data_IF_627646858908
#
_entry.id   IF_627646858908
#
_cell.length_a   1.000
_cell.length_b   1.000
_cell.length_c   1.000
_cell.angle_alpha   90.00
_cell.angle_beta   90.00
_cell.angle_gamma   90.00
#
_symmetry.space_group_name_H-M   'P 1'
#
loop_
_entity.id
_entity.type
_entity.pdbx_description
1 polymer ?
#
# COMPACT_ATOMS: atom_id res chain seq x y z
N UNK A 1 -12.47 -50.06 -30.05
CA UNK A 1 -11.93 -48.50 -29.65
C UNK A 1 -11.68 -47.92 -28.65
N UNK A 2 -10.21 -48.00 -27.54
CA UNK A 2 -10.44 -47.63 -26.51
C UNK A 2 -10.45 -45.84 -26.72
N UNK A 3 -11.41 -45.17 -25.78
CA UNK A 3 -11.61 -43.96 -25.55
C UNK A 3 -10.29 -43.59 -25.06
N UNK A 4 -9.53 -42.47 -25.34
CA UNK A 4 -8.58 -41.58 -24.99
C UNK A 4 -9.00 -41.28 -23.48
N UNK A 5 -8.25 -41.54 -22.31
CA UNK A 5 -8.08 -40.90 -20.70
C UNK A 5 -8.00 -39.35 -21.16
N UNK A 6 -9.17 -38.45 -20.75
CA UNK A 6 -8.88 -37.16 -19.91
C UNK A 6 -8.77 -37.14 -18.60
N UNK A 7 -7.41 -37.17 -17.97
CA UNK A 7 -7.32 -36.74 -16.93
C UNK A 7 -6.29 -36.00 -16.50
N UNK A 8 -5.61 -35.43 -17.15
CA UNK A 8 -4.27 -34.99 -16.40
C UNK A 8 -3.99 -33.19 -16.71
N UNK A 9 -3.72 -32.77 -15.39
CA UNK A 9 -3.53 -31.20 -14.98
C UNK A 9 -4.87 -30.74 -14.00
N UNK A 10 -5.33 -31.12 -12.73
CA UNK A 10 -5.95 -30.55 -12.04
C UNK A 10 -5.61 -29.35 -11.54
N UNK A 11 -5.58 -28.26 -10.98
CA UNK A 11 -5.22 -26.89 -10.49
C UNK A 11 -5.81 -27.37 -8.99
N UNK A 12 -5.15 -27.39 -7.88
CA UNK A 12 -5.72 -27.52 -6.05
C UNK A 12 -4.17 -26.29 -5.91
N UNK A 13 -5.40 -24.84 -6.17
CA UNK A 13 -4.47 -24.44 -5.46
C UNK A 13 -5.57 -23.33 -4.06
N UNK A 14 -5.65 -23.43 -2.98
CA UNK A 14 -6.07 -21.99 -2.42
C UNK A 14 -5.48 -20.72 -2.88
N UNK A 15 -6.57 -20.29 -3.77
CA UNK A 15 -6.37 -19.40 -3.95
C UNK A 15 -6.54 -17.78 -2.73
N UNK A 16 -5.75 -17.93 -1.68
CA UNK A 16 -5.80 -16.11 -0.88
C UNK A 16 -5.64 -14.82 -2.09
N UNK A 17 -6.50 -14.52 -2.08
CA UNK A 17 -6.53 -13.09 -2.99
C UNK A 17 -5.69 -11.76 -1.38
N UNK A 18 -4.34 -11.71 -1.72
CA UNK A 18 -4.31 -10.65 -1.73
C UNK A 18 -4.93 -9.06 -1.76
N UNK A 19 -6.09 -8.58 -1.41
CA UNK A 19 -6.78 -7.55 -1.58
C UNK A 19 -5.83 -6.51 -2.67
N UNK A 20 -5.82 -6.96 -3.72
CA UNK A 20 -4.37 -6.10 -4.88
C UNK A 20 -5.76 -6.71 -6.32
N UNK A 21 -6.60 -5.49 -6.63
CA UNK A 21 -7.56 -5.61 -7.69
C UNK A 21 -7.01 -5.91 -8.68
N UNK A 22 -7.49 -7.36 -8.89
CA UNK A 22 -7.19 -8.17 -10.30
C UNK A 22 -8.32 -8.40 -11.21
N UNK A 23 -8.60 -8.10 -12.35
CA UNK A 23 -8.78 -8.05 -13.70
C UNK A 23 -10.16 -8.31 -13.90
N UNK A 24 -11.02 -7.52 -14.08
CA UNK A 24 -11.89 -6.95 -15.44
C UNK A 24 -11.64 -6.07 -15.91
N UNK A 25 -11.56 -5.82 -17.60
CA UNK A 25 -11.35 -4.79 -17.87
C UNK A 25 -12.36 -3.37 -17.88
N UNK A 26 -12.29 -3.02 -16.21
CA UNK A 26 -12.34 -1.48 -15.99
C UNK A 26 -11.01 -0.90 -15.59
N UNK A 27 -10.22 -0.18 -16.53
CA UNK A 27 -9.37 0.56 -16.46
C UNK A 27 -8.98 1.83 -15.04
N UNK A 28 -9.12 0.87 -13.99
CA UNK A 28 -9.27 1.65 -12.35
C UNK A 28 -7.95 1.17 -12.00
N UNK A 29 -7.38 2.92 -12.47
CA UNK A 29 -6.16 3.16 -12.41
C UNK A 29 -6.27 3.50 -10.77
N UNK A 30 -5.18 3.01 -10.15
CA UNK A 30 -5.01 3.46 -8.22
C UNK A 30 -5.42 4.89 -8.69
N UNK A 31 -6.24 5.56 -8.50
CA UNK A 31 -6.76 6.77 -8.02
C UNK A 31 -5.97 7.45 -6.96
N UNK A 32 -4.58 8.13 -7.20
CA UNK A 32 -3.70 8.79 -6.29
C UNK A 32 -5.18 9.91 -5.62
N UNK A 33 -4.92 9.90 -4.25
CA UNK A 33 -5.93 10.67 -3.40
C UNK A 33 -5.99 11.93 -4.59
N UNK A 34 -7.45 12.14 -4.44
CA UNK A 34 -7.59 13.00 -5.53
C UNK A 34 -7.03 14.51 -5.11
N UNK A 35 -6.10 14.90 -6.13
CA UNK A 35 -5.47 16.45 -5.73
C UNK A 35 -6.43 17.42 -5.92
N UNK A 36 -6.19 18.21 -4.71
CA UNK A 36 -7.88 18.96 -4.67
C UNK A 36 -6.27 20.39 -4.37
N UNK A 37 -6.31 21.42 -5.58
CA UNK A 37 -5.60 21.94 -5.29
C UNK A 37 -6.52 23.62 -4.62
N UNK A 38 -5.53 23.93 -3.96
CA UNK A 38 -5.86 25.28 -2.78
C UNK A 38 -5.57 26.58 -3.00
N UNK A 39 -6.13 27.61 -3.56
CA UNK A 39 -5.01 28.90 -3.25
C UNK A 39 -5.86 29.74 -2.41
N UNK A 40 -5.09 30.12 -1.35
CA UNK A 40 -4.90 31.01 -0.27
C UNK A 40 -4.58 32.50 -0.77
N UNK A 41 -5.79 33.35 -0.61
CA UNK A 41 -5.75 34.56 -1.46
C UNK A 41 -5.42 35.26 0.02
N UNK A 42 -4.12 35.96 0.36
CA UNK A 42 -4.04 37.16 1.06
C UNK A 42 -3.92 38.77 0.61
N UNK A 43 -4.05 39.93 1.17
CA UNK A 43 -4.10 41.03 0.85
C UNK A 43 -2.40 41.44 0.42
N UNK A 44 -1.54 40.49 0.41
CA UNK A 44 0.03 40.51 -0.27
C UNK A 44 0.45 39.66 -1.15
N UNK A 45 -0.67 38.35 -0.99
CA UNK A 45 0.46 36.89 -1.19
C UNK A 45 -1.22 36.22 -1.97
N UNK A 46 -0.44 35.58 -3.09
CA UNK A 46 -1.48 34.41 -3.20
C UNK A 46 -0.28 33.29 -3.09
N UNK A 47 -0.84 32.13 -2.04
CA UNK A 47 -0.45 30.68 -1.50
C UNK A 47 -1.55 29.82 -2.43
N UNK A 48 -0.74 28.54 -3.83
CA UNK A 48 -1.12 27.90 -3.88
C UNK A 48 -0.74 27.10 -3.13
N UNK A 49 -1.20 25.96 -2.23
CA UNK A 49 -1.11 24.66 -1.76
C UNK A 49 -1.79 23.80 -2.29
N UNK A 50 -1.05 22.47 -2.92
CA UNK A 50 -1.31 21.26 -3.06
C UNK A 50 -1.70 20.66 -2.03
N UNK A 51 -3.06 19.92 -1.81
CA UNK A 51 -3.57 19.22 -0.75
C UNK A 51 -4.81 17.63 -1.89
N UNK A 52 -4.59 16.84 -0.53
CA UNK A 52 -5.57 15.66 -1.26
C UNK A 52 -6.70 15.55 -0.71
N UNK A 53 -8.17 15.59 -1.02
CA UNK A 53 -9.16 15.67 -0.68
C UNK A 53 -10.32 15.38 -1.90
N UNK A 54 -11.46 14.81 -1.72
CA UNK A 54 -12.26 14.82 -2.31
C UNK A 54 -13.44 15.66 -1.95
N UNK A 55 -13.01 16.78 -3.00
CA UNK A 55 -13.94 18.40 -2.80
C UNK A 55 -14.60 18.39 -4.72
N UNK A 56 -16.36 18.24 -4.58
CA UNK A 56 -16.66 17.84 -5.66
C UNK A 56 -17.36 19.44 -6.04
N UNK A 57 -17.37 20.49 -5.33
CA UNK A 57 -17.37 21.54 -5.72
C UNK A 57 -16.57 22.37 -4.83
N UNK A 58 -16.54 24.08 -5.70
CA UNK A 58 -15.33 25.04 -5.53
C UNK A 58 -16.31 25.55 -4.29
N UNK A 59 -15.45 25.92 -3.52
CA UNK A 59 -15.54 26.65 -1.81
C UNK A 59 -14.81 27.48 -2.17
N UNK A 60 -15.56 28.52 -1.77
CA UNK A 60 -15.06 30.16 -1.03
C UNK A 60 -15.17 30.76 0.25
N UNK A 61 -14.17 30.73 1.11
CA UNK A 61 -14.43 30.95 2.35
C UNK A 61 -13.21 31.78 2.72
N UNK A 62 -13.21 32.32 4.43
CA UNK A 62 -12.43 32.79 5.05
C UNK A 62 -11.44 31.55 5.91
N UNK A 63 -10.37 31.22 5.72
CA UNK A 63 -9.25 30.37 6.48
C UNK A 63 -9.60 30.86 7.52
N UNK A 64 -9.79 30.16 8.67
CA UNK A 64 -9.89 29.95 10.48
C UNK A 64 -8.76 29.52 11.14
N UNK A 65 -7.97 29.91 12.19
CA UNK A 65 -6.97 28.69 12.56
C UNK A 65 -8.22 27.92 13.95
N UNK A 66 -7.82 27.05 14.41
CA UNK A 66 -8.58 26.25 15.12
C UNK A 66 -8.23 26.83 16.68
N UNK A 67 -7.52 27.34 17.05
CA UNK A 67 -7.92 28.49 18.08
C UNK A 67 -9.14 29.44 18.59
N UNK A 68 -9.58 30.13 17.40
CA UNK A 68 -10.67 30.58 17.44
C UNK A 68 -12.29 29.88 18.08
N UNK A 69 -12.29 28.63 17.78
CA UNK A 69 -13.34 27.96 17.32
C UNK A 69 -13.42 26.74 18.81
N UNK A 70 -11.93 25.97 19.06
CA UNK A 70 -11.71 25.01 19.66
C UNK A 70 -10.18 25.60 20.77
N UNK A 71 -10.66 24.83 22.14
CA UNK A 71 -9.77 24.72 23.10
C UNK A 71 -8.47 24.57 22.76
N UNK A 72 -7.90 24.93 22.96
CA UNK A 72 -6.30 24.57 22.44
C UNK A 72 -5.76 24.66 21.17
N UNK A 73 -6.79 24.84 20.65
CA UNK A 73 -6.43 24.50 19.09
C UNK A 73 -6.78 22.89 18.43
N UNK A 74 -7.62 22.32 19.38
CA UNK A 74 -7.46 20.90 19.11
C UNK A 74 -8.77 20.96 18.64
N UNK A 75 -8.97 20.29 17.00
CA UNK A 75 -10.42 19.97 16.79
C UNK A 75 -11.16 18.89 17.16
N UNK A 76 -11.66 18.63 18.40
CA UNK A 76 -12.17 17.77 19.06
C UNK A 76 -13.55 18.13 19.29
N UNK A 77 -14.81 17.52 19.16
CA UNK A 77 -16.19 17.91 19.62
C UNK A 77 -16.43 18.47 20.63
N UNK A 78 -15.50 17.93 21.54
CA UNK A 78 -15.98 18.22 23.19
C UNK A 78 -14.70 19.34 23.62
N UNK A 79 -14.11 20.16 22.73
CA UNK A 79 -13.57 21.33 22.98
C UNK A 79 -14.08 22.43 22.24
N UNK A 80 -15.34 22.65 21.66
CA UNK A 80 -15.82 23.15 21.00
C UNK A 80 -15.95 24.71 21.73
N UNK A 81 -15.57 26.02 21.58
CA UNK A 81 -16.05 27.01 22.24
C UNK A 81 -17.29 27.35 22.19
N UNK A 82 -18.50 26.94 21.75
CA UNK A 82 -19.68 27.20 21.48
C UNK A 82 -19.46 28.54 20.05
N UNK A 83 -18.61 28.62 19.33
CA UNK A 83 -19.21 29.44 18.53
C UNK A 83 -19.06 28.86 17.01
N UNK A 84 -20.09 29.63 16.22
CA UNK A 84 -20.08 28.76 14.76
C UNK A 84 -19.17 29.48 13.74
N UNK A 85 -18.35 28.81 12.80
CA UNK A 85 -17.64 28.81 11.84
C UNK A 85 -18.34 28.77 10.50
N UNK A 86 -19.58 29.57 10.37
CA UNK A 86 -20.24 29.49 9.48
C UNK A 86 -19.47 30.55 7.91
N UNK A 87 -19.42 29.98 6.71
CA UNK A 87 -18.59 30.38 5.96
C UNK A 87 -17.04 30.40 6.13
N UNK A 88 -16.20 29.64 6.99
CA UNK A 88 -15.15 29.43 7.35
C UNK A 88 -14.84 28.26 6.96
N UNK A 89 -13.28 28.08 6.46
CA UNK A 89 -12.83 26.75 6.52
C UNK A 89 -11.89 26.40 7.32
N UNK A 90 -12.04 25.67 8.71
CA UNK A 90 -11.24 25.55 10.02
C UNK A 90 -9.28 24.71 9.32
N UNK A 91 -8.38 25.54 9.93
CA UNK A 91 -7.33 24.71 9.57
C UNK A 91 -6.80 23.97 11.16
N UNK A 92 -6.53 22.59 10.94
CA UNK A 92 -6.68 21.64 12.03
C UNK A 92 -5.44 20.76 11.69
N UNK A 93 -4.74 20.89 12.62
CA UNK A 93 -3.40 19.88 12.73
C UNK A 93 -3.21 18.71 13.70
N UNK A 94 -3.39 17.36 13.14
CA UNK A 94 -3.19 16.40 13.87
C UNK A 94 -2.78 15.85 15.11
N UNK A 95 -1.11 16.76 14.87
CA UNK A 95 -0.31 17.18 16.36
C UNK A 95 -1.26 18.12 17.67
N UNK A 96 -1.90 18.41 17.44
CA UNK A 96 -2.80 18.93 18.82
C UNK A 96 -3.37 18.80 18.88
N UNK A 97 -3.41 17.85 20.65
CA UNK A 97 -4.11 16.86 20.87
C UNK A 97 -4.04 15.16 20.06
N UNK A 98 -3.25 14.82 19.29
CA UNK A 98 -3.46 13.36 18.72
C UNK A 98 -4.70 13.22 18.10
N UNK A 99 -5.48 14.52 17.14
CA UNK A 99 -6.97 13.79 16.58
C UNK A 99 -6.61 13.21 15.36
N UNK A 100 -7.22 12.33 14.86
CA UNK A 100 -7.62 11.74 13.61
C UNK A 100 -8.65 12.59 13.19
N UNK A 101 -8.95 12.20 11.52
CA UNK A 101 -9.64 13.29 10.33
C UNK A 101 -10.81 12.71 10.85
N UNK A 102 -11.47 12.15 10.97
CA UNK A 102 -12.97 11.70 11.16
C UNK A 102 -13.42 13.01 12.50
N UNK A 103 -12.70 12.71 13.81
CA UNK A 103 -12.88 13.51 14.82
C UNK A 103 -13.10 14.75 14.42
N UNK A 104 -11.70 15.04 13.82
CA UNK A 104 -11.60 16.92 13.47
C UNK A 104 -13.13 17.42 12.47
N UNK A 105 -13.17 16.26 11.55
CA UNK A 105 -14.67 16.68 10.45
C UNK A 105 -15.64 16.82 11.66
N UNK A 106 -16.02 15.74 12.54
CA UNK A 106 -17.33 15.57 13.29
C UNK A 106 -17.24 17.27 14.16
N UNK A 107 -16.10 18.02 14.24
CA UNK A 107 -15.70 18.76 15.11
C UNK A 107 -16.13 20.08 14.39
N UNK A 108 -15.43 20.17 12.96
CA UNK A 108 -15.97 21.54 11.83
C UNK A 108 -17.23 21.13 11.76
N UNK A 109 -17.72 20.14 11.64
CA UNK A 109 -19.40 19.85 11.20
C UNK A 109 -20.04 20.86 12.47
N UNK A 110 -20.03 19.90 13.40
CA UNK A 110 -20.92 20.96 14.46
C UNK A 110 -20.37 22.38 14.99
N UNK A 111 -19.29 22.57 14.46
CA UNK A 111 -19.11 24.49 14.50
C UNK A 111 -19.71 24.99 13.01
N UNK A 112 -20.44 24.42 12.71
CA UNK A 112 -20.86 24.65 11.55
C UNK A 112 -20.21 25.38 10.47
N UNK A 113 -19.00 24.80 9.94
CA UNK A 113 -17.33 24.90 8.88
C UNK A 113 -17.89 24.77 7.71
N UNK A 114 -17.57 25.47 7.12
CA UNK A 114 -17.85 24.99 5.65
C UNK A 114 -16.67 24.11 4.77
N UNK A 115 -15.68 23.86 5.80
CA UNK A 115 -14.90 23.03 5.13
C UNK A 115 -13.72 22.62 6.22
N UNK A 116 -12.89 21.83 6.05
CA UNK A 116 -11.66 21.39 6.91
C UNK A 116 -10.71 21.11 5.86
N UNK A 117 -9.62 21.68 6.55
CA UNK A 117 -8.16 21.86 6.31
C UNK A 117 -7.18 20.91 7.21
N UNK A 118 -6.92 19.59 7.28
CA UNK A 118 -6.39 18.36 8.23
C UNK A 118 -4.67 18.39 7.96
N UNK A 119 -4.76 18.87 8.34
CA UNK A 119 -2.44 18.46 8.98
C UNK A 119 -2.17 17.68 9.17
N UNK A 120 -1.71 16.28 8.31
CA UNK A 120 -1.12 15.55 8.47
C UNK A 120 -0.20 14.51 8.38
N UNK A 121 0.60 14.07 8.69
CA UNK A 121 1.67 13.26 7.52
C UNK A 121 1.43 12.62 6.13
N UNK A 122 2.06 12.33 5.33
CA UNK A 122 1.28 11.49 3.84
C UNK A 122 1.51 10.24 4.38
N UNK A 123 1.98 9.86 5.38
CA UNK A 123 2.26 8.18 5.43
C UNK A 123 0.67 7.65 5.76
N UNK A 124 -0.44 8.23 6.20
CA UNK A 124 -1.75 7.77 6.83
C UNK A 124 -3.11 7.95 5.47
N UNK A 125 -2.51 8.09 4.27
CA UNK A 125 -3.26 8.75 3.05
C UNK A 125 -4.52 7.41 2.68
N UNK A 126 -5.37 7.52 3.44
CA UNK A 126 -6.72 6.75 3.28
C UNK A 126 -7.89 7.95 2.59
N UNK A 127 -8.43 6.75 1.48
CA UNK A 127 -9.37 7.41 0.52
C UNK A 127 -10.59 7.19 1.41
N UNK A 128 -11.36 8.07 2.51
CA UNK A 128 -12.33 7.70 3.21
C UNK A 128 -13.27 8.98 2.73
N UNK A 129 -14.52 8.63 3.07
CA UNK A 129 -15.56 9.72 2.39
C UNK A 129 -15.60 10.47 3.26
N UNK A 130 -15.18 11.70 2.87
CA UNK A 130 -15.24 12.96 4.29
C UNK A 130 -16.52 13.57 4.92
N UNK A 131 -16.71 13.66 5.50
CA UNK A 131 -18.65 14.32 5.72
C UNK A 131 -18.64 15.58 5.92
N UNK A 132 -17.38 16.39 5.74
CA UNK A 132 -17.72 17.94 5.15
C UNK A 132 -16.31 17.74 4.48
N UNK A 133 -16.28 18.72 3.05
CA UNK A 133 -15.63 18.94 2.38
C UNK A 133 -13.85 19.22 3.28
N UNK A 134 -13.23 17.79 3.03
CA UNK A 134 -11.64 18.18 3.88
C UNK A 134 -10.72 18.02 3.01
N UNK A 135 -9.44 18.84 3.12
CA UNK A 135 -8.54 19.06 2.44
C UNK A 135 -6.97 18.64 3.45
N UNK A 136 -6.38 17.65 2.74
CA UNK A 136 -5.41 17.44 3.97
C UNK A 136 -4.22 17.57 3.24
N UNK A 137 -2.91 18.42 3.83
CA UNK A 137 -2.33 19.08 3.66
C UNK A 137 -1.05 18.36 4.58
N UNK A 138 0.46 18.21 3.66
CA UNK A 138 1.61 17.86 4.58
C UNK A 138 1.60 18.58 5.93
N UNK A 139 2.94 18.39 6.65
CA UNK A 139 2.71 19.42 7.85
C UNK A 139 3.45 20.72 7.54
N UNK A 140 4.62 20.53 6.19
CA UNK A 140 4.97 22.09 5.82
C UNK A 140 4.10 22.54 4.96
N UNK A 141 3.17 22.17 4.25
CA UNK A 141 2.53 22.96 3.95
C UNK A 141 1.40 23.71 4.81
N UNK A 142 1.17 23.15 5.74
CA UNK A 142 -0.10 23.22 6.70
C UNK A 142 0.54 24.55 7.75
N UNK A 143 2.01 24.06 8.03
CA UNK A 143 2.95 25.07 8.59
C UNK A 143 2.76 27.13 7.69
N UNK A 144 2.97 26.51 6.99
CA UNK A 144 2.68 27.77 5.92
C UNK A 144 1.82 28.77 5.61
N UNK A 145 0.43 27.75 6.21
CA UNK A 145 -1.10 28.33 5.95
C UNK A 145 -1.33 28.56 7.76
N UNK A 146 -0.65 28.18 8.42
CA UNK A 146 -0.51 28.56 9.89
C UNK A 146 0.20 29.75 10.21
N UNK A 147 1.30 30.42 9.67
CA UNK A 147 2.06 31.56 9.48
C UNK A 147 1.30 32.39 8.77
N UNK A 148 0.92 32.15 7.90
CA UNK A 148 -0.18 33.24 6.91
C UNK A 148 -1.20 33.69 7.74
N UNK A 149 -2.02 33.17 8.72
CA UNK A 149 -3.11 33.34 9.74
C UNK A 149 -2.34 34.23 10.74
N UNK A 150 -1.40 34.17 11.20
CA UNK A 150 -0.76 34.42 12.45
C UNK A 150 -0.31 36.27 12.14
N UNK A 151 -0.08 36.73 10.76
CA UNK A 151 0.80 37.42 9.66
C UNK A 151 -0.39 38.34 9.44
N UNK A 152 -1.64 38.12 8.90
CA UNK A 152 -2.72 38.69 8.37
C UNK A 152 -3.48 39.20 9.38
N UNK A 153 -3.78 40.55 8.93
CA UNK A 153 -4.37 40.90 10.06
C UNK A 153 -5.80 41.05 9.58
N UNK A 154 -5.97 41.03 8.33
CA UNK A 154 -7.62 40.18 8.12
C UNK A 154 -7.39 38.36 7.94
N UNK A 155 -8.64 37.70 8.26
CA UNK A 155 -9.28 36.33 7.80
C UNK A 155 -8.16 36.42 6.05
N UNK A 156 -7.66 35.71 5.82
CA UNK A 156 -7.46 35.64 4.11
C UNK A 156 -8.71 34.73 3.44
N UNK A 157 -8.52 34.38 2.57
CA UNK A 157 -9.62 33.99 1.49
C UNK A 157 -8.85 32.97 1.04
N UNK A 158 -10.07 31.76 1.00
CA UNK A 158 -9.32 30.59 0.66
C UNK A 158 -10.12 29.90 -0.48
N UNK A 159 -9.99 29.67 -1.79
CA UNK A 159 -10.57 29.47 -2.55
C UNK A 159 -10.04 27.65 -2.66
N UNK A 160 -11.33 26.54 -3.00
CA UNK A 160 -11.14 25.42 -2.70
C UNK A 160 -11.31 24.98 -4.14
N UNK A 161 -10.83 24.45 -5.34
CA UNK A 161 -11.27 23.96 -6.13
C UNK A 161 -11.42 22.63 -6.21
N UNK A 162 -12.55 22.32 -7.27
CA UNK A 162 -13.01 20.77 -6.97
C UNK A 162 -11.87 20.01 -6.99
N UNK A 163 -11.56 18.95 -6.88
CA UNK A 163 -10.40 18.02 -7.16
C UNK A 163 -10.55 17.46 -8.46
N UNK A 164 -9.24 17.18 -8.82
CA UNK A 164 -8.99 16.47 -10.48
C UNK A 164 -9.04 15.26 -10.10
N UNK A 165 -8.99 13.83 -10.68
CA UNK A 165 -8.21 12.25 -10.65
C UNK A 165 -7.31 12.96 -11.32
N UNK A 166 -5.74 12.53 -10.94
CA UNK A 166 -4.95 11.91 -11.72
C UNK A 166 -4.40 10.99 -12.06
N UNK A 167 -4.63 10.84 -13.34
CA UNK A 167 -4.60 9.45 -13.77
C UNK A 167 -3.29 9.26 -14.43
N UNK A 168 -2.47 8.18 -14.17
CA UNK A 168 -0.88 7.63 -14.23
C UNK A 168 0.05 8.02 -13.55
N UNK A 169 0.09 8.70 -12.54
CA UNK A 169 1.16 9.24 -11.80
C UNK A 169 1.60 7.96 -10.47
N UNK A 170 2.72 7.51 -10.61
CA UNK A 170 3.65 6.43 -9.76
C UNK A 170 3.37 7.10 -8.58
N UNK A 171 3.66 6.13 -7.60
CA UNK A 171 3.42 4.50 -7.55
C UNK A 171 2.69 3.56 -7.63
N UNK A 172 2.20 3.06 -8.91
CA UNK A 172 0.63 2.24 -8.94
C UNK A 172 1.78 0.78 -9.77
N UNK A 173 1.42 0.07 -9.53
CA UNK A 173 0.45 -0.55 -7.94
C UNK A 173 1.50 -0.73 -7.10
N UNK A 174 0.76 -0.25 -5.90
CA UNK A 174 1.23 -0.63 -4.33
C UNK A 174 0.09 -1.26 -3.52
N UNK A 175 0.33 -2.18 -2.57
CA UNK A 175 0.03 -3.51 -2.02
C UNK A 175 -1.22 -2.34 -1.04
N UNK A 176 -2.17 -2.48 -0.59
CA UNK A 176 -2.83 -1.51 -0.15
C UNK A 176 -2.42 -1.75 1.81
N UNK A 177 -2.74 -0.73 2.57
CA UNK A 177 -2.18 -0.82 3.76
C UNK A 177 -2.81 -2.03 4.32
N UNK A 178 -4.35 -2.16 4.17
CA UNK A 178 -5.33 -2.83 5.15
C UNK A 178 -5.12 -4.56 4.32
N UNK A 179 -4.35 -4.53 3.27
CA UNK A 179 -4.44 -5.91 2.53
C UNK A 179 -3.65 -7.09 3.48
N UNK A 180 -4.44 -8.30 4.00
CA UNK A 180 -3.85 -9.27 4.63
C UNK A 180 -2.14 -9.74 4.33
N UNK A 181 -1.67 -9.40 5.27
CA UNK A 181 0.10 -10.08 5.10
C UNK A 181 0.23 -11.23 5.60
N UNK A 182 1.06 -12.23 4.64
CA UNK A 182 0.99 -13.75 5.36
C UNK A 182 2.46 -13.28 5.90
N UNK A 183 2.99 -14.37 7.01
CA UNK A 183 2.35 -15.85 6.68
C UNK A 183 1.05 -16.10 7.24
N UNK A 184 0.78 -16.95 6.61
CA UNK A 184 -0.63 -17.93 7.53
C UNK A 184 -0.37 -18.17 9.49
N UNK A 185 -0.81 -18.13 9.90
CA UNK A 185 -0.70 -18.36 11.07
C UNK A 185 -1.50 -19.65 11.78
N UNK A 186 -1.78 -19.94 10.84
CA UNK A 186 -1.81 -21.72 11.06
C UNK A 186 -0.89 -22.38 10.41
N UNK A 187 0.05 -22.16 9.55
CA UNK A 187 1.19 -22.64 9.49
C UNK A 187 2.41 -21.91 9.08
N UNK A 188 3.14 -21.27 10.08
CA UNK A 188 4.63 -20.64 9.98
C UNK A 188 5.86 -21.25 9.88
N UNK A 189 5.85 -21.39 8.31
CA UNK A 189 6.98 -21.89 7.48
C UNK A 189 8.58 -21.01 8.21
N UNK A 190 8.63 -21.36 9.35
CA UNK A 190 10.13 -20.65 9.88
C UNK A 190 11.08 -21.21 9.64
N UNK A 191 11.91 -21.19 9.28
CA UNK A 191 13.24 -21.52 8.39
C UNK A 191 14.23 -21.76 9.80
N UNK A 192 14.43 -22.97 10.41
CA UNK A 192 14.84 -23.42 11.13
C UNK A 192 16.52 -23.81 11.28
N UNK A 193 15.92 -24.70 10.03
CA UNK A 193 17.10 -25.84 9.16
C UNK A 193 17.23 -26.22 7.93
N UNK A 194 17.91 -26.59 7.39
CA UNK A 194 17.46 -27.07 5.77
C UNK A 194 16.31 -27.30 5.52
N UNK A 195 15.16 -26.92 4.75
CA UNK A 195 14.23 -27.38 3.91
C UNK A 195 14.37 -27.66 2.74
N UNK A 196 13.97 -28.85 2.07
CA UNK A 196 13.59 -29.03 0.84
C UNK A 196 12.01 -29.46 0.96
N UNK A 197 11.32 -28.40 -0.58
CA UNK A 197 10.07 -28.11 -1.24
C UNK A 197 9.93 -29.11 -2.57
N UNK A 198 9.23 -29.56 -2.48
CA UNK A 198 8.64 -30.73 -3.53
C UNK A 198 7.59 -29.47 -4.67
N UNK A 199 8.01 -29.58 -5.57
CA UNK A 199 6.62 -28.92 -6.76
C UNK A 199 6.67 -30.01 -7.81
N UNK A 200 5.64 -29.56 -8.49
CA UNK A 200 5.21 -30.38 -10.02
C UNK A 200 4.29 -29.00 -10.74
N UNK A 201 4.66 -29.77 -11.95
CA UNK A 201 4.39 -28.21 -12.53
C UNK A 201 4.08 -29.52 -13.94
N UNK A 202 2.90 -28.84 -14.31
CA UNK A 202 2.43 -29.17 -15.98
C UNK A 202 2.73 -28.26 -16.67
N UNK A 203 2.96 -28.75 -17.85
CA UNK A 203 3.37 -27.85 -19.25
C UNK A 203 1.93 -27.47 -19.89
N UNK A 204 1.04 -25.93 -19.70
CA UNK A 204 -0.01 -25.58 -20.40
C UNK A 204 0.26 -24.94 -21.71
N UNK A 205 1.19 -24.93 -22.35
CA UNK A 205 1.58 -24.39 -23.33
C UNK A 205 0.91 -25.12 -24.89
N UNK A 206 1.19 -24.30 -25.90
CA UNK A 206 0.63 -25.14 -27.25
C UNK A 206 1.93 -25.91 -27.75
N UNK A 207 3.10 -25.38 -27.26
CA UNK A 207 3.86 -26.54 -27.85
C UNK A 207 4.05 -27.75 -26.41
N UNK A 208 3.93 -28.83 -27.17
CA UNK A 208 4.10 -30.02 -26.20
C UNK A 208 5.12 -30.44 -25.63
N UNK A 209 6.34 -29.99 -26.55
CA UNK A 209 7.73 -30.17 -26.70
C UNK A 209 9.03 -28.45 -26.18
N UNK A 210 9.02 -28.58 -25.00
CA UNK A 210 9.91 -27.54 -24.30
C UNK A 210 10.69 -27.92 -23.66
N UNK A 211 11.81 -26.70 -23.39
CA UNK A 211 13.18 -27.04 -22.61
C UNK A 211 13.05 -25.91 -21.61
N UNK A 212 13.11 -26.04 -20.61
CA UNK A 212 12.81 -24.68 -19.60
C UNK A 212 14.54 -24.80 -18.64
N UNK A 213 14.94 -23.33 -18.70
CA UNK A 213 16.38 -23.62 -17.95
C UNK A 213 16.12 -22.64 -16.35
N UNK A 214 16.75 -23.10 -15.57
CA UNK A 214 15.88 -22.68 -14.00
C UNK A 214 17.39 -21.36 -13.69
N UNK A 215 16.76 -20.06 -13.10
CA UNK A 215 17.59 -19.63 -12.51
C UNK A 215 16.75 -18.93 -11.44
N UNK A 216 17.64 -18.28 -10.10
CA UNK A 216 17.21 -18.23 -9.00
C UNK A 216 18.19 -16.93 -8.40
N UNK A 217 17.47 -15.96 -7.96
CA UNK A 217 17.73 -14.97 -6.97
C UNK A 217 17.45 -15.45 -5.57
N UNK A 218 18.46 -15.77 -5.02
CA UNK A 218 18.64 -16.30 -3.57
C UNK A 218 18.18 -15.38 -2.59
N UNK A 219 17.13 -15.45 -1.47
CA UNK A 219 16.89 -14.13 -0.58
C UNK A 219 18.14 -14.03 0.48
N UNK A 220 18.15 -13.17 0.64
CA UNK A 220 19.77 -12.81 1.73
C UNK A 220 19.58 -13.85 3.01
N UNK A 221 20.55 -14.25 3.25
CA UNK A 221 21.02 -15.07 4.23
C UNK A 221 20.47 -16.40 3.96
N UNK A 222 20.25 -17.13 2.95
CA UNK A 222 19.44 -18.56 2.12
C UNK A 222 20.07 -18.49 1.06
N UNK A 223 21.03 -19.36 0.81
CA UNK A 223 21.38 -20.50 -0.28
C UNK A 223 20.04 -21.42 -1.02
N UNK A 224 20.22 -21.09 -2.59
CA UNK A 224 18.44 -21.98 -2.99
C UNK A 224 19.07 -22.86 -3.90
N UNK A 225 19.03 -24.20 -3.72
CA UNK A 225 19.37 -24.86 -4.36
C UNK A 225 17.96 -25.91 -5.28
N UNK A 226 17.77 -26.10 -6.68
CA UNK A 226 17.18 -26.34 -7.61
C UNK A 226 17.65 -27.42 -8.39
N UNK A 227 17.18 -28.83 -8.56
CA UNK A 227 17.10 -30.00 -8.69
C UNK A 227 15.87 -30.25 -9.24
N UNK A 228 15.72 -31.00 -10.79
CA UNK A 228 16.77 -30.93 -11.85
C UNK A 228 17.18 -28.76 -12.61
N UNK A 229 18.01 -28.71 -13.30
CA UNK A 229 18.47 -27.32 -13.47
C UNK A 229 17.90 -26.99 -14.59
N UNK A 230 16.82 -28.70 -15.34
CA UNK A 230 16.66 -28.17 -16.53
C UNK A 230 15.11 -29.12 -16.59
N UNK A 231 14.03 -28.35 -16.95
CA UNK A 231 12.58 -29.24 -17.37
C UNK A 231 12.18 -29.36 -18.36
N UNK A 232 12.74 -30.71 -19.31
CA UNK A 232 11.68 -30.92 -20.61
C UNK A 232 10.82 -31.51 -20.42
N UNK A 233 9.94 -31.56 -21.23
CA UNK A 233 7.80 -31.37 -21.85
C UNK A 233 8.04 -31.88 -23.02
N UNK A 234 7.43 -32.94 -23.19
CA UNK A 234 6.80 -34.00 -24.37
C UNK A 234 5.67 -34.53 -24.38
N UNK A 235 4.99 -34.71 -25.58
CA UNK A 235 3.90 -35.41 -25.45
C UNK A 235 3.69 -36.39 -24.70
N UNK A 236 5.02 -37.43 -24.26
CA UNK A 236 4.85 -38.48 -23.17
C UNK A 236 4.70 -37.93 -21.86
N UNK A 237 5.63 -36.82 -21.62
CA UNK A 237 5.81 -36.05 -20.32
C UNK A 237 5.18 -34.91 -20.50
N UNK A 238 4.05 -34.75 -19.63
CA UNK A 238 3.62 -32.88 -19.61
C UNK A 238 3.28 -32.49 -18.47
N UNK A 239 4.19 -33.38 -16.78
CA UNK A 239 4.49 -33.39 -15.72
C UNK A 239 5.70 -33.11 -15.38
N UNK A 240 5.98 -32.55 -14.92
CA UNK A 240 7.94 -32.34 -14.00
C UNK A 240 7.69 -31.90 -13.06
N UNK A 241 8.33 -32.59 -11.96
CA UNK A 241 8.60 -33.18 -10.48
C UNK A 241 9.94 -32.13 -10.10
N UNK A 242 10.48 -30.75 -9.48
CA UNK A 242 11.38 -30.91 -9.21
C UNK A 242 11.43 -29.98 -7.63
N UNK A 243 12.89 -30.40 -7.16
CA UNK A 243 12.63 -29.63 -5.83
C UNK A 243 13.53 -28.69 -5.26
N UNK A 244 13.05 -27.38 -4.45
CA UNK A 244 13.80 -26.79 -4.06
C UNK A 244 14.37 -26.50 -2.59
N UNK A 245 15.74 -27.09 -2.20
CA UNK A 245 15.92 -27.00 -1.15
C UNK A 245 16.89 -25.25 -0.80
N UNK A 246 16.67 -25.21 0.87
CA UNK A 246 16.45 -23.63 1.03
C UNK A 246 17.80 -23.97 2.03
N UNK A 247 18.88 -23.42 2.14
CA UNK A 247 20.05 -23.83 2.86
C UNK A 247 20.32 -22.21 3.69
N UNK A 248 19.59 -22.09 5.59
CA UNK A 248 20.50 -21.00 5.78
C UNK A 248 21.52 -20.70 6.04
N UNK A 249 22.18 -20.03 5.34
CA UNK A 249 23.85 -19.70 5.41
C UNK A 249 23.70 -18.60 6.57
N UNK A 250 23.26 -17.24 7.07
CA UNK A 250 23.74 -16.61 7.77
C UNK A 250 22.09 -16.33 8.83
N UNK A 251 22.45 -15.50 10.01
CA UNK A 251 21.34 -15.11 10.72
C UNK A 251 20.59 -14.00 10.01
N UNK A 252 19.20 -14.26 9.68
CA UNK A 252 18.11 -12.92 9.60
C UNK A 252 17.79 -11.81 10.77
N UNK A 253 17.90 -12.24 11.61
CA UNK A 253 17.03 -11.49 13.48
C UNK A 253 15.47 -11.51 12.91
N UNK A 254 15.07 -12.88 12.44
CA UNK A 254 13.44 -12.87 11.81
C UNK A 254 12.87 -11.90 10.88
N UNK A 255 13.77 -11.30 10.16
CA UNK A 255 13.24 -10.42 9.00
C UNK A 255 12.86 -11.54 8.01
N UNK A 256 11.86 -10.83 6.89
CA UNK A 256 11.74 -11.72 5.74
C UNK A 256 12.44 -10.48 4.60
N UNK A 257 12.77 -12.41 4.12
CA UNK A 257 13.53 -11.56 2.95
C UNK A 257 13.36 -12.09 1.61
N UNK A 258 13.99 -11.90 0.65
CA UNK A 258 12.61 -12.17 -0.89
C UNK A 258 13.84 -12.68 -1.93
N UNK A 259 13.44 -13.70 -2.52
CA UNK A 259 14.07 -13.83 -3.50
C UNK A 259 12.87 -14.74 -4.58
N UNK A 260 13.83 -15.38 -5.74
CA UNK A 260 12.82 -16.19 -6.48
C UNK A 260 13.62 -17.13 -7.71
N UNK A 261 12.28 -18.29 -8.23
CA UNK A 261 12.97 -19.23 -9.10
C UNK A 261 12.39 -19.05 -10.37
N UNK A 262 12.88 -18.86 -11.24
CA UNK A 262 12.26 -18.19 -12.70
C UNK A 262 12.59 -19.39 -13.69
N UNK A 263 11.62 -20.16 -14.27
CA UNK A 263 11.99 -21.33 -15.47
C UNK A 263 11.71 -20.31 -16.53
N UNK A 264 12.34 -20.45 -17.48
CA UNK A 264 12.66 -19.70 -18.53
C UNK A 264 13.18 -20.85 -20.25
N UNK A 265 12.06 -20.90 -20.74
CA UNK A 265 12.70 -21.28 -22.71
C UNK A 265 13.27 -20.20 -23.36
N UNK A 266 13.26 -18.86 -22.97
CA UNK A 266 13.56 -18.17 -23.60
C UNK A 266 12.25 -17.01 -24.29
N UNK A 267 11.77 -17.54 -24.15
CA UNK A 267 9.99 -16.75 -24.67
C UNK A 267 9.16 -16.20 -23.42
N UNK A 268 8.65 -18.09 -22.81
CA UNK A 268 7.84 -17.89 -21.42
C UNK A 268 8.71 -17.45 -20.12
N UNK A 269 8.38 -17.35 -19.23
CA UNK A 269 8.79 -16.67 -17.79
C UNK A 269 8.11 -17.35 -16.30
N UNK A 270 8.40 -18.72 -16.01
CA UNK A 270 7.42 -19.24 -14.83
C UNK A 270 8.10 -18.59 -13.83
N UNK A 271 7.67 -17.86 -13.28
CA UNK A 271 8.20 -16.69 -11.84
C UNK A 271 7.17 -17.89 -10.22
N UNK A 272 8.34 -18.02 -9.24
CA UNK A 272 7.85 -18.62 -8.23
C UNK A 272 8.71 -17.11 -7.29
N UNK A 273 7.69 -16.76 -6.47
CA UNK A 273 8.35 -15.98 -5.50
C UNK A 273 8.66 -16.90 -4.41
N UNK A 274 10.19 -16.50 -3.48
CA UNK A 274 10.44 -17.22 -2.57
C UNK A 274 10.68 -16.28 -1.50
N UNK A 275 9.74 -17.01 -0.19
CA UNK A 275 9.88 -15.68 1.07
C UNK A 275 10.09 -16.40 2.20
N UNK A 276 11.03 -16.18 2.88
CA UNK A 276 11.67 -16.81 4.17
C UNK A 276 11.59 -15.96 5.30
N UNK A 277 11.67 -16.49 6.39
CA UNK A 277 11.94 -15.43 7.60
C UNK A 277 13.08 -17.00 8.28
N UNK A 278 13.97 -16.40 8.71
CA UNK A 278 15.18 -16.95 9.43
C UNK A 278 15.52 -16.94 10.53
N UNK A 279 15.34 -18.13 11.33
CA UNK A 279 15.49 -17.71 13.24
C UNK A 279 16.00 -18.79 13.67
N UNK A 280 17.67 -18.93 13.04
CA UNK A 280 18.71 -19.27 13.71
C UNK A 280 19.29 -19.20 15.08
N UNK A 281 18.56 -20.20 16.01
CA UNK A 281 19.65 -19.35 17.30
C UNK A 281 20.61 -20.55 17.52
N UNK A 282 21.79 -20.14 18.26
CA UNK A 282 23.23 -20.14 17.95
C UNK A 282 23.48 -22.08 18.43
N UNK A 283 22.13 -22.61 18.67
CA UNK A 283 22.81 -24.34 18.68
C UNK A 283 22.52 -25.19 17.87
N UNK A 284 21.68 -24.59 16.52
CA UNK A 284 22.05 -25.63 15.30
C UNK A 284 23.34 -25.39 14.67
N UNK A 285 23.99 -24.94 15.01
CA UNK A 285 25.09 -24.89 13.72
C UNK A 285 26.09 -25.53 14.68
N UNK A 286 25.99 -25.97 16.10
CA UNK A 286 27.47 -26.62 16.45
C UNK A 286 26.88 -28.04 16.54
N UNK A 287 25.50 -28.76 15.74
CA UNK A 287 25.74 -29.65 15.99
C UNK A 287 25.78 -30.83 14.48
N UNK A 288 25.94 -29.93 12.98
CA UNK A 288 26.18 -30.35 11.95
C UNK A 288 27.89 -30.57 11.39
N UNK A 289 28.23 -30.36 12.18
CA UNK A 289 29.91 -30.41 12.06
C UNK A 289 30.29 -31.66 13.47
N UNK A 290 30.14 -32.80 13.38
CA UNK A 290 30.61 -34.17 13.90
C UNK A 290 30.42 -35.27 12.78
#
# INVERSE_FOLDING_TARGET
MASPMEDQCSFESSFSEKGGFLKNEFHVQKMLPNQANFVAISAQLIMSVQGEGFVTSSINAKLAGSSSYFDDGICHPSMWKNKKAVGKVILCFSTRGSITNGMAEQAALLANASGLIFVEPLSNQIADVDFIPTVRVDMIEGTKLNDLLAESIFLPKVQIQASKTVIGKSPAPVVAYFSSRGPSTTTPDILKTVVTIKRTVCNVGQSKTAVYFVSTRSPDGVEVEVWPRVMIFSYFKEEMTYYVTLKPRKKSQGRFDYGEIIWSDGFHYVRSPLVVCVNTTEDSIKHSNI
#
